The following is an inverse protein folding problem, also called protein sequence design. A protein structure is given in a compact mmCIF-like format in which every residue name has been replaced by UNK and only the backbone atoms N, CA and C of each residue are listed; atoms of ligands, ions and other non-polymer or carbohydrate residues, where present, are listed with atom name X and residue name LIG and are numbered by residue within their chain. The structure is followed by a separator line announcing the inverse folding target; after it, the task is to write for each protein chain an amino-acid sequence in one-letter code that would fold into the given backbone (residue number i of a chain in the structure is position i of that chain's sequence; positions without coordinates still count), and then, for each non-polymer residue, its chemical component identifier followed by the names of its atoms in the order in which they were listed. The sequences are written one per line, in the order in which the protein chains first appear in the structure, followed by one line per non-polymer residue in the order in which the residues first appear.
data_IF_674066707328
#
_entry.id   IF_674066707328
#
_cell.length_a   1.000
_cell.length_b   1.000
_cell.length_c   1.000
_cell.angle_alpha   90.00
_cell.angle_beta   90.00
_cell.angle_gamma   90.00
#
_symmetry.space_group_name_H-M   'P 1'
#
loop_
_entity.id
_entity.type
_entity.pdbx_description
1 polymer ?
#
# COMPACT_ATOMS: atom_id res chain seq x y z
N UNK A 1 20.10 2.90 -36.05
CA UNK A 1 18.55 2.69 -34.58
C UNK A 1 19.83 2.26 -33.68
N UNK A 2 19.72 3.35 -32.74
CA UNK A 2 20.93 2.78 -31.70
C UNK A 2 20.48 1.91 -30.89
N UNK A 3 20.85 0.17 -30.67
CA UNK A 3 20.74 -0.50 -29.71
C UNK A 3 20.31 -0.20 -28.44
N UNK A 4 19.76 0.49 -27.66
CA UNK A 4 19.97 0.61 -26.14
C UNK A 4 19.98 -0.80 -25.47
N UNK A 5 20.98 -0.64 -24.99
CA UNK A 5 21.78 -2.06 -24.22
C UNK A 5 21.24 -1.89 -22.74
N UNK A 6 19.87 -2.33 -22.88
CA UNK A 6 19.37 -3.72 -21.84
C UNK A 6 20.67 -3.96 -20.58
N UNK A 7 20.85 -3.26 -19.92
CA UNK A 7 21.97 -3.73 -18.43
C UNK A 7 20.73 -5.29 -17.77
N UNK A 8 21.14 -6.37 -18.04
CA UNK A 8 20.48 -7.58 -18.17
C UNK A 8 21.03 -7.90 -16.83
N UNK A 9 20.85 -7.64 -15.57
CA UNK A 9 21.77 -7.36 -14.07
C UNK A 9 20.69 -7.27 -13.09
N UNK A 10 20.94 -8.19 -12.15
CA UNK A 10 19.98 -8.11 -10.75
C UNK A 10 20.22 -6.87 -10.24
N UNK A 11 19.43 -6.22 -10.44
CA UNK A 11 19.45 -5.18 -9.94
C UNK A 11 19.53 -4.82 -8.15
N UNK A 12 20.44 -4.30 -7.34
CA UNK A 12 20.54 -4.59 -6.36
C UNK A 12 19.20 -4.01 -5.52
N UNK A 13 18.91 -4.50 -4.92
CA UNK A 13 17.75 -4.21 -3.93
C UNK A 13 17.45 -1.96 -3.54
N UNK A 14 18.55 -1.65 -3.34
CA UNK A 14 18.93 -0.60 -3.21
C UNK A 14 18.58 0.53 -4.15
N UNK A 15 18.40 -0.34 -5.31
CA UNK A 15 17.99 0.60 -6.81
C UNK A 15 16.11 0.62 -5.96
N UNK A 16 15.93 -0.14 -5.84
CA UNK A 16 14.64 -0.21 -5.55
C UNK A 16 13.91 0.48 -4.42
N UNK A 17 14.68 0.77 -3.65
CA UNK A 17 15.05 1.25 -2.55
C UNK A 17 14.84 3.06 -2.53
N UNK A 18 16.06 3.28 -3.39
CA UNK A 18 15.78 4.76 -4.15
C UNK A 18 14.89 5.36 -4.92
N UNK A 19 14.57 3.95 -6.19
CA UNK A 19 13.20 4.49 -6.51
C UNK A 19 11.88 4.66 -6.11
N UNK A 20 11.44 3.61 -4.68
CA UNK A 20 10.45 4.00 -3.92
C UNK A 20 11.11 5.30 -3.32
N UNK A 21 12.05 5.72 -2.60
CA UNK A 21 12.69 6.85 -1.72
C UNK A 21 11.99 8.01 -2.67
N UNK A 22 12.26 8.18 -3.72
CA UNK A 22 12.31 9.16 -4.75
C UNK A 22 10.44 9.48 -5.29
N UNK A 23 10.00 8.46 -5.39
CA UNK A 23 8.82 8.64 -5.83
C UNK A 23 7.56 8.29 -4.46
N UNK A 24 7.67 7.76 -3.54
CA UNK A 24 6.44 8.14 -2.50
C UNK A 24 7.21 8.78 -1.70
N UNK A 25 8.56 9.19 -1.60
CA UNK A 25 9.09 10.01 -0.36
C UNK A 25 9.59 9.47 1.27
N UNK A 26 10.60 9.51 1.76
CA UNK A 26 10.61 8.45 2.90
C UNK A 26 9.52 8.32 4.10
N UNK A 27 8.83 9.69 4.60
CA UNK A 27 7.85 9.54 5.25
C UNK A 27 6.58 9.04 5.16
N UNK A 28 6.51 9.15 3.89
CA UNK A 28 4.77 8.28 3.54
C UNK A 28 5.43 6.82 3.65
N UNK A 29 6.40 6.38 3.53
CA UNK A 29 6.92 5.24 3.27
C UNK A 29 7.10 4.44 4.93
N UNK A 30 7.39 5.77 5.58
CA UNK A 30 7.39 4.71 7.18
C UNK A 30 6.54 4.92 7.67
N UNK A 31 5.22 6.10 7.61
CA UNK A 31 4.03 6.05 7.51
C UNK A 31 2.73 4.38 7.30
N UNK A 32 3.11 4.31 6.00
CA UNK A 32 2.52 2.87 5.87
C UNK A 32 3.34 2.06 6.46
N UNK A 33 4.37 1.67 6.69
CA UNK A 33 4.97 0.62 7.41
C UNK A 33 4.67 0.67 8.76
N UNK A 34 4.88 1.26 9.48
CA UNK A 34 4.01 1.08 10.74
C UNK A 34 2.21 1.42 11.08
N UNK A 35 1.94 1.66 10.21
CA UNK A 35 0.34 1.78 10.15
C UNK A 35 -0.29 -0.20 9.63
N UNK A 36 0.51 -0.25 8.72
CA UNK A 36 0.57 -2.37 8.35
C UNK A 36 0.70 -2.54 9.53
N UNK A 37 1.97 -2.70 10.42
CA UNK A 37 2.53 -3.55 11.43
C UNK A 37 1.00 -2.84 12.65
N UNK A 38 1.33 -2.23 13.15
CA UNK A 38 -0.02 -1.74 13.82
C UNK A 38 -1.44 -2.61 13.48
N UNK A 39 -1.54 -2.60 12.15
CA UNK A 39 -2.90 -3.33 11.44
C UNK A 39 -2.91 -5.02 12.04
N UNK A 40 -1.54 -5.65 11.91
CA UNK A 40 -0.96 -6.85 11.53
C UNK A 40 -1.16 -7.21 13.24
N UNK A 41 -0.09 -6.52 13.87
CA UNK A 41 -0.79 -5.93 15.76
C UNK A 41 -1.54 -6.27 16.05
N UNK A 42 -2.94 -5.82 16.05
CA UNK A 42 -4.52 -5.66 16.25
C UNK A 42 -5.39 -6.93 16.20
N UNK A 43 -4.85 -7.66 14.41
CA UNK A 43 -5.53 -8.80 13.85
C UNK A 43 -4.82 -9.90 14.75
N UNK A 44 -3.63 -9.77 15.10
CA UNK A 44 -3.06 -11.44 15.94
C UNK A 44 -3.38 -11.01 16.99
N UNK A 45 -3.78 -10.08 18.00
CA UNK A 45 -4.22 -9.57 19.38
C UNK A 45 -5.89 -10.53 19.14
N UNK A 46 -6.65 -10.03 18.25
CA UNK A 46 -7.75 -9.96 17.96
C UNK A 46 -7.89 -11.85 18.50
N UNK A 47 -7.61 -12.41 17.29
CA UNK A 47 -6.86 -14.09 17.09
C UNK A 47 -7.05 -14.66 18.47
N UNK A 48 -5.89 -13.87 19.37
CA UNK A 48 -5.61 -14.85 20.56
C UNK A 48 -6.65 -14.97 21.56
N UNK A 49 -7.40 -12.93 21.49
CA UNK A 49 -8.51 -12.97 22.30
C UNK A 49 -9.71 -14.11 21.95
N UNK A 50 -10.05 -14.21 20.93
CA UNK A 50 -11.31 -14.69 20.85
C UNK A 50 -10.70 -16.51 20.69
N UNK A 51 -9.59 -16.90 20.69
CA UNK A 51 -9.14 -18.19 21.11
C UNK A 51 -9.51 -18.44 22.77
N UNK A 52 -8.42 -17.41 23.49
CA UNK A 52 -8.85 -17.05 24.81
C UNK A 52 -10.39 -17.85 25.65
N UNK A 53 -11.13 -16.93 25.04
CA UNK A 53 -12.67 -16.45 24.48
C UNK A 53 -13.17 -18.09 24.69
N UNK A 54 -13.52 -18.09 23.73
CA UNK A 54 -13.94 -19.84 22.89
C UNK A 54 -13.25 -20.94 23.52
N UNK A 55 -12.10 -21.05 24.53
CA UNK A 55 -11.59 -21.96 25.30
C UNK A 55 -12.16 -22.07 26.32
N UNK A 56 -12.65 -20.75 27.29
CA UNK A 56 -13.06 -21.04 28.24
C UNK A 56 -14.68 -20.85 28.43
N UNK A 57 -15.37 -20.34 27.42
CA UNK A 57 -16.61 -21.17 26.89
C UNK A 57 -17.04 -22.73 26.54
N UNK A 58 -16.26 -23.04 26.39
CA UNK A 58 -15.82 -24.43 26.15
C UNK A 58 -16.06 -25.44 27.33
N UNK A 59 -14.98 -24.67 28.01
CA UNK A 59 -14.90 -25.24 29.50
C UNK A 59 -15.61 -25.20 30.56
N UNK A 60 -16.20 -23.95 30.72
CA UNK A 60 -17.11 -23.19 31.55
C UNK A 60 -18.44 -23.51 31.18
N UNK A 61 -19.24 -24.77 31.30
CA UNK A 61 -20.72 -25.18 30.61
C UNK A 61 -21.75 -23.78 31.77
N UNK A 62 -20.78 -22.76 32.41
CA UNK A 62 -21.96 -21.80 32.81
C UNK A 62 -21.37 -20.72 33.24
N UNK A 63 -21.22 -19.83 32.16
CA UNK A 63 -20.44 -18.60 32.42
C UNK A 63 -21.94 -17.82 33.10
N UNK A 64 -21.28 -17.15 34.09
CA UNK A 64 -22.03 -16.47 34.33
C UNK A 64 -22.36 -14.75 33.58
N UNK A 65 -23.60 -13.78 33.65
CA UNK A 65 -23.89 -12.79 32.66
C UNK A 65 -23.20 -11.78 32.78
N UNK A 66 -22.71 -11.44 34.13
CA UNK A 66 -21.37 -10.26 33.76
C UNK A 66 -20.34 -10.42 33.34
N UNK A 67 -19.64 -11.66 33.68
CA UNK A 67 -18.55 -12.20 32.88
C UNK A 67 -18.67 -12.39 31.05
N UNK A 68 -20.16 -13.22 31.16
CA UNK A 68 -20.37 -13.07 29.47
C UNK A 68 -20.02 -11.35 28.83
N UNK A 69 -20.76 -10.83 29.23
CA UNK A 69 -21.01 -9.17 29.13
C UNK A 69 -19.30 -8.63 29.04
N UNK A 70 -18.97 -8.80 29.89
CA UNK A 70 -16.96 -8.44 29.51
C UNK A 70 -16.53 -8.87 28.09
N UNK A 71 -16.69 -10.26 28.28
CA UNK A 71 -15.98 -10.61 26.85
C UNK A 71 -16.43 -9.90 25.94
N UNK A 72 -17.67 -10.19 25.46
CA UNK A 72 -18.46 -9.00 24.49
C UNK A 72 -18.38 -7.78 24.24
N UNK A 73 -18.11 -6.93 25.20
CA UNK A 73 -17.54 -5.15 25.28
C UNK A 73 -15.98 -5.68 24.31
N UNK A 74 -14.97 -6.38 24.98
CA UNK A 74 -13.80 -5.99 24.39
C UNK A 74 -14.15 -6.28 23.36
N UNK A 75 -14.35 -7.44 22.72
CA UNK A 75 -14.81 -7.98 21.60
C UNK A 75 -15.42 -6.80 20.56
N UNK A 76 -16.31 -6.37 21.05
CA UNK A 76 -16.90 -5.19 20.13
C UNK A 76 -15.93 -4.43 20.08
N UNK A 77 -15.34 -3.71 21.24
CA UNK A 77 -14.13 -2.54 20.67
C UNK A 77 -13.26 -2.89 19.27
N UNK A 78 -12.54 -4.66 19.58
CA UNK A 78 -11.86 -5.09 18.85
C UNK A 78 -12.47 -5.03 17.63
N UNK A 79 -13.59 -5.40 17.08
CA UNK A 79 -14.16 -5.07 15.75
C UNK A 79 -14.20 -3.77 15.24
N UNK A 80 -14.54 -2.79 16.03
CA UNK A 80 -14.16 -1.22 15.89
C UNK A 80 -12.65 -0.71 15.48
N UNK A 81 -11.91 -1.50 16.47
CA UNK A 81 -10.41 -1.17 16.31
C UNK A 81 -10.13 -1.72 14.74
N UNK A 82 -10.39 -3.18 14.32
CA UNK A 82 -10.46 -3.39 13.04
C UNK A 82 -10.66 -2.88 11.90
N UNK A 83 -12.39 -2.35 12.29
CA UNK A 83 -13.08 -1.41 11.52
C UNK A 83 -11.86 -0.02 10.94
N UNK A 84 -11.98 0.82 11.73
CA UNK A 84 -10.93 2.03 12.01
C UNK A 84 -9.65 1.49 11.20
N UNK A 85 -8.99 0.61 11.90
CA UNK A 85 -7.31 0.21 10.55
C UNK A 85 -7.51 0.42 9.72
N UNK A 86 -8.85 -0.87 9.44
CA UNK A 86 -9.09 -1.25 7.71
C UNK A 86 -8.89 0.18 6.99
N UNK A 87 -10.02 1.03 7.32
CA UNK A 87 -10.26 2.36 6.66
C UNK A 87 -8.78 3.39 6.96
N UNK A 88 -8.27 3.40 8.08
CA UNK A 88 -6.94 3.94 7.67
C UNK A 88 -6.13 3.61 6.92
N UNK A 89 -6.06 2.27 6.76
CA UNK A 89 -4.61 0.93 5.57
C UNK A 89 -5.57 1.90 4.51
N UNK A 90 -6.56 1.66 4.18
CA UNK A 90 -7.13 1.96 2.91
C UNK A 90 -6.60 3.62 1.74
N UNK A 91 -6.97 4.41 3.33
CA UNK A 91 -6.45 5.58 2.98
C UNK A 91 -4.99 6.14 2.53
N UNK A 92 -4.48 5.50 3.53
CA UNK A 92 -2.81 5.53 3.68
C UNK A 92 -2.09 5.31 1.95
N UNK A 93 -2.92 4.25 1.73
CA UNK A 93 -2.62 3.28 -0.02
C UNK A 93 -3.31 4.01 -0.86
N UNK A 94 -4.61 5.05 -0.57
CA UNK A 94 -4.81 5.81 -1.92
C UNK A 94 -3.71 7.42 -1.82
N UNK A 95 -3.25 7.59 -0.61
CA UNK A 95 -2.84 8.67 -0.78
C UNK A 95 -1.41 8.22 -0.84
N UNK A 96 -0.60 7.54 -0.46
CA UNK A 96 0.55 6.57 -1.16
C UNK A 96 0.72 6.64 -2.85
N UNK A 97 -0.53 5.88 -3.37
CA UNK A 97 -0.45 5.90 -4.75
C UNK A 97 -0.91 7.72 -5.62
N UNK A 98 -1.63 8.33 -5.12
CA UNK A 98 -1.32 9.58 -5.59
C UNK A 98 -0.62 10.56 -5.33
N UNK A 99 0.19 10.48 -4.33
CA UNK A 99 1.28 11.34 -4.30
C UNK A 99 2.25 10.70 -5.06
N UNK A 100 3.30 8.79 -4.98
CA UNK A 100 3.44 8.46 -6.28
C UNK A 100 3.28 9.42 -7.74
N UNK A 101 1.94 8.96 -8.02
CA UNK A 101 1.12 9.32 -9.51
C UNK A 101 1.77 11.08 -9.65
N UNK A 102 1.36 11.89 -8.96
CA UNK A 102 1.82 13.32 -8.62
C UNK A 102 3.03 13.65 -8.95
N UNK A 103 4.02 12.60 -8.12
CA UNK A 103 5.81 13.31 -7.97
C UNK A 103 6.01 12.64 -9.32
N UNK A 104 5.98 11.91 -9.86
CA UNK A 104 6.48 10.57 -11.01
C UNK A 104 5.67 11.51 -12.06
N UNK A 105 4.31 11.90 -12.70
CA UNK A 105 3.51 13.14 -13.16
C UNK A 105 5.07 14.36 -13.41
N UNK A 106 5.40 15.06 -12.12
CA UNK A 106 6.17 15.96 -11.90
C UNK A 106 7.65 16.27 -12.64
N UNK A 107 8.27 15.09 -12.19
CA UNK A 107 9.55 14.48 -12.44
C UNK A 107 9.68 14.21 -14.05
N UNK A 108 8.73 13.56 -14.77
CA UNK A 108 8.76 13.43 -16.11
C UNK A 108 8.20 14.71 -16.78
N UNK A 109 6.98 15.53 -16.50
CA UNK A 109 6.89 17.21 -16.76
C UNK A 109 8.11 17.97 -16.76
N UNK A 110 8.81 17.89 -15.71
CA UNK A 110 10.61 18.28 -15.93
C UNK A 110 11.54 18.52 -16.33
N UNK A 111 11.73 16.81 -16.71
CA UNK A 111 12.99 16.48 -18.00
C UNK A 111 12.03 16.55 -18.99
N UNK A 112 10.84 16.41 -19.23
CA UNK A 112 10.66 17.11 -20.91
C UNK A 112 10.55 18.71 -21.07
N UNK A 113 10.39 19.08 -20.27
CA UNK A 113 10.66 21.02 -20.53
C UNK A 113 11.91 21.30 -20.44
N UNK A 114 12.94 20.25 -20.44
CA UNK A 114 14.40 20.21 -20.25
C UNK A 114 15.08 19.95 -21.53
N UNK A 115 14.39 19.06 -22.00
CA UNK A 115 14.76 18.26 -23.73
C UNK A 115 14.90 18.95 -24.76
N UNK A 116 16.12 18.98 -25.57
CA UNK A 116 16.49 19.92 -26.49
C UNK A 116 15.30 20.03 -27.21
N UNK A 117 14.99 20.58 -28.23
CA UNK A 117 13.84 20.64 -29.65
C UNK A 117 14.22 19.50 -30.56
N UNK A 118 15.48 19.20 -31.06
CA UNK A 118 15.51 17.87 -31.85
C UNK A 118 14.96 16.77 -31.16
N UNK A 119 14.72 16.33 -30.21
CA UNK A 119 13.96 15.19 -29.57
C UNK A 119 12.50 15.21 -29.81
N UNK A 120 12.15 16.08 -30.02
CA UNK A 120 10.41 16.44 -30.17
C UNK A 120 10.01 16.15 -31.90
N UNK A 121 11.28 16.52 -32.70
CA UNK A 121 11.21 16.67 -34.23
C UNK A 121 11.12 15.11 -34.35
N UNK A 122 11.60 14.07 -33.80
CA UNK A 122 11.48 12.87 -33.74
C UNK A 122 10.62 11.43 -33.20
N UNK A 123 10.00 12.64 -32.24
CA UNK A 123 8.87 11.87 -31.01
C UNK A 123 7.77 13.52 -30.70
N UNK A 124 7.09 13.06 -31.01
CA UNK A 124 6.02 14.04 -30.99
C UNK A 124 5.36 13.92 -29.48
N UNK A 125 5.86 15.11 -28.27
CA UNK A 125 5.32 15.17 -27.23
C UNK A 125 4.32 14.63 -26.65
N UNK A 126 2.98 14.93 -27.44
CA UNK A 126 1.92 13.80 -27.24
C UNK A 126 1.82 12.56 -26.94
N UNK A 127 2.43 11.80 -27.84
CA UNK A 127 2.54 10.54 -27.77
C UNK A 127 3.57 9.57 -26.88
N UNK A 128 4.49 10.45 -26.63
CA UNK A 128 4.99 10.15 -24.82
C UNK A 128 3.96 10.56 -23.83
N UNK A 129 3.44 11.37 -23.62
CA UNK A 129 2.20 12.09 -22.46
C UNK A 129 1.31 10.58 -22.59
N UNK A 130 0.56 10.51 -24.06
CA UNK A 130 -0.24 9.73 -24.26
C UNK A 130 -0.35 8.25 -23.22
N UNK A 131 1.32 7.49 -24.01
CA UNK A 131 1.89 6.23 -22.98
C UNK A 131 2.08 6.48 -21.59
N UNK A 132 2.70 7.73 -21.45
CA UNK A 132 3.08 7.70 -19.96
C UNK A 132 1.73 7.79 -19.17
N UNK A 133 1.02 8.34 -19.64
CA UNK A 133 -0.73 8.77 -18.49
C UNK A 133 -0.95 7.34 -18.78
N UNK A 134 -0.95 6.40 -20.34
CA UNK A 134 -1.59 5.02 -20.11
C UNK A 134 -0.96 3.94 -18.88
N UNK A 135 0.22 4.34 -19.17
CA UNK A 135 1.10 3.14 -18.11
C UNK A 135 0.97 3.14 -16.57
N UNK A 136 0.35 4.93 -16.52
CA UNK A 136 0.18 5.65 -14.80
C UNK A 136 -1.16 4.79 -14.75
N UNK A 137 -2.04 5.07 -15.76
CA UNK A 137 -3.23 4.74 -15.08
C UNK A 137 -3.43 2.95 -14.77
N UNK A 138 -2.58 2.37 -16.08
CA UNK A 138 -2.46 0.40 -15.50
C UNK A 138 -2.01 0.54 -14.37
N UNK A 139 -0.53 1.13 -14.19
CA UNK A 139 -0.38 1.32 -12.24
C UNK A 139 -0.68 1.67 -11.68
N UNK A 140 -1.51 2.66 -11.67
CA UNK A 140 -2.39 2.69 -10.66
C UNK A 140 -3.95 2.50 -10.41
N UNK A 141 -4.75 1.57 -11.74
CA UNK A 141 -5.32 0.19 -11.34
C UNK A 141 -4.84 -1.09 -10.62
N UNK A 142 -3.28 -0.90 -11.04
CA UNK A 142 -2.82 -2.47 -10.46
C UNK A 142 -3.03 -2.72 -9.27
N UNK A 143 -1.96 -1.29 -8.91
CA UNK A 143 -1.47 -1.34 -7.44
C UNK A 143 -2.64 -1.57 -6.31
N UNK A 144 -4.08 -0.74 -6.50
CA UNK A 144 -4.76 -1.41 -5.17
C UNK A 144 -5.35 -3.09 -5.14
N UNK A 145 -5.45 -3.14 -6.79
CA UNK A 145 -6.07 -4.87 -6.68
C UNK A 145 -5.19 -5.93 -6.55
N UNK A 146 -3.41 -5.22 -6.86
CA UNK A 146 -2.65 -6.52 -6.39
C UNK A 146 -2.58 -6.03 -4.37
N UNK A 147 -2.81 -5.20 -4.21
CA UNK A 147 -2.88 -4.94 -2.88
C UNK A 147 -3.66 -5.16 -2.01
N UNK A 148 -5.02 -5.48 -2.17
CA UNK A 148 -5.83 -5.75 -1.78
C UNK A 148 -5.66 -7.93 -1.95
N UNK A 149 -5.43 -7.91 -3.10
CA UNK A 149 -5.19 -9.72 -3.22
C UNK A 149 -3.99 -9.90 -2.54
N UNK A 150 -2.94 -9.24 -2.17
CA UNK A 150 -2.06 -9.70 -0.84
C UNK A 150 -2.06 -9.57 0.38
N UNK A 151 -2.99 -8.72 0.62
CA UNK A 151 -3.99 -8.58 1.91
C UNK A 151 -4.95 -9.23 2.45
N UNK A 152 -5.30 -10.16 1.64
CA UNK A 152 -6.51 -11.12 1.47
C UNK A 152 -5.93 -12.34 1.56
N UNK A 153 -4.55 -12.62 0.83
CA UNK A 153 -4.20 -14.16 1.04
C UNK A 153 -2.92 -14.48 1.95
N UNK A 154 -2.71 -13.31 2.88
CA UNK A 154 -2.12 -13.72 4.39
C UNK A 154 -3.35 -13.53 5.66
#
# INVERSE_FOLDING_TARGET
IQEENREVGSIGGHVYYEYFKAGAGPILFTITLFSTLISHGILHYSDIWLTKWTDKNQIASVIDHDTRNYYVYIYSGLIGALFVTALMRSTTWFMMCMRASVNLHNSIFSRLLRAPIAVFDNNPVGQMLNRFSKDMGIVDEMLPTTGFDFNFVN
#
